data_IF_028379741363
#
_entry.id   IF_028379741363
#
_cell.length_a   1.000
_cell.length_b   1.000
_cell.length_c   1.000
_cell.angle_alpha   90.00
_cell.angle_beta   90.00
_cell.angle_gamma   90.00
#
_symmetry.space_group_name_H-M   'P 1'
#
loop_
_entity.id
_entity.type
_entity.pdbx_description
1 polymer ?
#
# COMPACT_ATOMS: atom_id res chain seq x y z
N UNK A 1 -0.31 -6.43 17.23
CA UNK A 1 0.90 -6.84 16.61
C UNK A 1 1.82 -7.19 17.53
N UNK A 2 3.04 -8.61 17.47
CA UNK A 2 3.97 -8.91 18.21
C UNK A 2 4.93 -7.76 18.38
N UNK A 3 5.09 -7.44 19.81
CA UNK A 3 5.88 -6.56 20.44
C UNK A 3 7.42 -6.38 19.41
N UNK A 4 8.00 -7.57 18.98
CA UNK A 4 9.20 -8.06 18.42
C UNK A 4 9.24 -7.93 16.86
N UNK A 5 8.34 -7.39 16.17
CA UNK A 5 8.26 -7.16 15.12
C UNK A 5 8.71 -5.23 15.12
N UNK A 6 10.04 -5.29 14.06
CA UNK A 6 10.18 -3.59 13.96
C UNK A 6 9.34 -2.51 13.05
N UNK A 7 8.04 -2.69 13.50
CA UNK A 7 6.79 -2.16 12.79
C UNK A 7 6.05 -0.74 13.61
N UNK A 8 5.96 0.56 12.80
CA UNK A 8 5.09 1.77 13.09
C UNK A 8 3.68 1.04 12.11
N UNK A 9 2.57 1.08 13.19
CA UNK A 9 1.67 0.83 12.39
C UNK A 9 0.49 1.65 12.19
N UNK A 10 0.07 1.90 10.60
CA UNK A 10 -1.23 3.07 10.37
C UNK A 10 -2.36 3.15 11.82
N UNK A 11 -2.36 4.09 11.99
CA UNK A 11 -3.52 4.40 13.13
C UNK A 11 -4.90 3.55 12.73
N UNK A 12 -5.39 3.72 13.47
CA UNK A 12 -6.41 3.11 13.69
C UNK A 12 -7.83 3.81 13.16
N UNK A 13 -7.54 5.63 13.45
CA UNK A 13 -8.20 6.18 12.92
C UNK A 13 -7.86 6.68 11.07
N UNK A 14 -6.73 6.91 11.31
CA UNK A 14 -5.73 6.42 9.34
C UNK A 14 -6.42 5.66 8.45
N UNK A 15 -6.29 4.16 9.45
CA UNK A 15 -7.02 3.49 8.29
C UNK A 15 -8.42 3.23 7.95
N UNK A 16 -9.51 4.14 8.80
CA UNK A 16 -10.64 4.17 9.00
C UNK A 16 -11.22 5.38 7.97
N UNK A 17 -10.78 6.02 7.88
CA UNK A 17 -10.77 7.28 7.22
C UNK A 17 -9.96 6.90 5.69
N UNK A 18 -8.83 6.01 5.87
CA UNK A 18 -9.01 5.44 4.12
C UNK A 18 -9.55 4.87 3.80
N UNK A 19 -10.15 4.03 4.31
CA UNK A 19 -11.25 3.14 3.64
C UNK A 19 -12.65 3.55 3.05
N UNK A 20 -12.29 4.45 4.53
CA UNK A 20 -13.81 5.05 3.65
C UNK A 20 -13.80 5.94 2.50
N UNK A 21 -12.41 6.75 2.21
CA UNK A 21 -12.32 7.33 0.51
C UNK A 21 -12.08 5.76 -0.32
N UNK A 22 -11.96 4.96 0.20
CA UNK A 22 -11.60 3.75 -1.28
C UNK A 22 -12.61 3.34 -1.04
N UNK A 23 -13.93 3.26 -0.20
CA UNK A 23 -15.55 2.74 -0.70
C UNK A 23 -15.92 3.52 -1.58
N UNK A 24 -15.96 5.04 -2.31
CA UNK A 24 -16.40 5.60 -2.68
C UNK A 24 -16.10 5.67 -4.10
N UNK A 25 -14.78 4.77 -4.51
CA UNK A 25 -14.22 4.77 -5.53
C UNK A 25 -14.25 3.14 -5.86
N UNK A 26 -14.30 2.25 -5.32
CA UNK A 26 -14.19 0.81 -5.60
C UNK A 26 -15.09 0.15 -4.83
N UNK A 27 -15.65 -1.38 -5.43
CA UNK A 27 -16.17 -2.39 -4.89
C UNK A 27 -14.99 -3.46 -4.28
N UNK A 28 -14.92 -3.56 -2.83
CA UNK A 28 -13.64 -4.22 -2.73
C UNK A 28 -13.73 -5.48 -3.37
N UNK A 29 -15.20 -6.20 -3.16
CA UNK A 29 -14.87 -7.86 -3.92
C UNK A 29 -14.17 -7.74 -5.20
N UNK A 30 -14.36 -6.75 -5.95
CA UNK A 30 -13.63 -6.72 -7.71
C UNK A 30 -11.96 -6.15 -7.56
N UNK A 31 -11.24 -5.90 -6.18
CA UNK A 31 -9.87 -5.56 -6.32
C UNK A 31 -8.89 -6.07 -6.02
N UNK A 32 -7.92 -6.33 -6.69
CA UNK A 32 -6.56 -6.37 -6.54
C UNK A 32 -5.72 -5.71 -5.87
N UNK A 33 -5.00 -6.64 -4.72
CA UNK A 33 -4.59 -4.98 -3.57
C UNK A 33 -2.77 -5.88 -3.66
N UNK A 34 -1.70 -4.23 -4.02
CA UNK A 34 -0.49 -5.03 -3.34
C UNK A 34 -0.34 -3.90 -2.79
N UNK A 35 0.15 -4.48 -1.49
CA UNK A 35 0.83 -3.59 0.32
C UNK A 35 2.20 -3.55 0.33
N UNK A 36 2.86 -2.92 0.10
CA UNK A 36 3.91 -2.57 -0.10
C UNK A 36 4.74 -2.07 1.52
N UNK A 37 5.43 -2.45 1.98
CA UNK A 37 6.33 -2.51 3.39
C UNK A 37 4.80 -2.82 4.48
N UNK A 38 4.63 -4.13 4.23
CA UNK A 38 2.94 -4.15 4.59
C UNK A 38 3.20 -4.48 6.03
N UNK A 39 4.43 -4.71 6.71
CA UNK A 39 4.88 -4.92 8.23
C UNK A 39 4.16 -6.08 8.79
N UNK A 40 3.39 -5.98 9.80
CA UNK A 40 2.21 -7.01 10.29
C UNK A 40 1.23 -7.32 9.51
N UNK A 41 0.90 -6.67 8.48
CA UNK A 41 -0.50 -6.67 7.05
C UNK A 41 -1.52 -6.17 7.87
N UNK A 42 -1.57 -5.23 8.75
CA UNK A 42 -2.86 -3.98 9.17
C UNK A 42 -3.69 -3.84 8.00
N UNK A 43 -2.76 -3.44 7.27
CA UNK A 43 -3.84 -2.87 5.34
C UNK A 43 -4.17 -3.84 5.07
N UNK A 44 -3.51 -4.77 4.70
CA UNK A 44 -3.56 -6.16 4.02
C UNK A 44 -4.71 -7.01 4.83
N UNK A 45 -4.83 -7.19 5.97
CA UNK A 45 -6.05 -7.38 6.51
C UNK A 45 -7.74 -6.71 6.57
N UNK A 46 -7.21 -5.07 6.38
CA UNK A 46 -7.92 -4.68 6.40
C UNK A 46 -9.04 -4.80 4.88
N UNK A 47 -8.11 -4.81 3.88
CA UNK A 47 -8.88 -5.12 2.67
C UNK A 47 -9.19 -6.56 2.46
N UNK A 48 -8.58 -7.44 2.81
CA UNK A 48 -9.37 -8.91 2.87
C UNK A 48 -10.36 -9.10 3.59
N UNK A 49 -10.72 -8.26 4.79
CA UNK A 49 -12.19 -8.45 5.47
C UNK A 49 -13.07 -7.28 4.68
N UNK A 50 -13.20 -6.88 4.12
CA UNK A 50 -13.75 -6.53 3.04
C UNK A 50 -14.15 -6.97 1.50
N UNK A 51 -13.75 -7.49 1.41
CA UNK A 51 -13.78 -9.00 0.69
C UNK A 51 -12.95 -8.81 -0.60
N UNK A 52 -11.71 -8.35 -0.36
CA UNK A 52 -10.64 -8.21 -1.46
C UNK A 52 -10.50 -9.56 -1.77
N UNK A 53 -10.54 -10.20 -3.23
CA UNK A 53 -10.18 -11.26 -3.03
C UNK A 53 -8.73 -12.04 -3.64
N UNK A 54 -7.82 -10.81 -3.55
CA UNK A 54 -6.47 -10.82 -3.78
C UNK A 54 -5.56 -9.90 -3.13
N UNK A 55 -4.88 -9.98 -2.26
CA UNK A 55 -3.93 -9.15 -1.18
C UNK A 55 -2.57 -9.94 -1.73
N UNK A 56 -1.62 -9.53 -2.30
CA UNK A 56 -0.25 -9.33 -1.87
C UNK A 56 0.89 -8.51 -1.00
N UNK A 57 0.98 -9.28 -0.56
CA UNK A 57 1.84 -7.94 0.62
C UNK A 57 3.31 -8.18 0.46
N UNK A 58 4.04 -7.39 0.49
CA UNK A 58 5.38 -7.58 0.57
C UNK A 58 6.24 -6.76 1.13
N UNK A 59 7.61 -7.29 2.22
CA UNK A 59 8.31 -6.88 3.17
C UNK A 59 9.30 -7.50 3.25
N UNK A 60 10.59 -6.51 3.77
CA UNK A 60 11.81 -7.26 3.49
C UNK A 60 12.42 -8.47 5.00
N UNK A 61 11.73 -8.13 6.15
CA UNK A 61 11.70 -8.40 7.21
C UNK A 61 10.98 -9.94 7.59
N UNK A 62 11.57 -11.14 7.48
CA UNK A 62 10.82 -12.32 7.65
C UNK A 62 10.22 -12.56 8.32
N UNK A 63 9.86 -12.29 9.69
CA UNK A 63 9.28 -12.40 11.04
C UNK A 63 8.06 -11.82 10.21
N UNK A 64 8.04 -10.48 9.99
CA UNK A 64 6.56 -10.35 9.66
C UNK A 64 6.16 -10.93 8.33
N UNK A 65 6.78 -11.31 7.84
CA UNK A 65 6.23 -12.46 6.55
C UNK A 65 5.61 -13.20 7.27
N UNK A 66 6.29 -14.06 8.06
CA UNK A 66 6.15 -15.39 8.66
C UNK A 66 4.32 -14.92 9.64
N UNK A 67 4.34 -13.62 9.73
CA UNK A 67 3.02 -13.54 10.26
C UNK A 67 2.03 -12.96 10.03
N UNK A 68 2.57 -12.33 8.62
CA UNK A 68 0.77 -12.63 7.83
C UNK A 68 0.36 -13.52 7.44
N UNK A 69 1.50 -14.74 6.76
CA UNK A 69 0.77 -15.90 6.23
C UNK A 69 0.19 -16.43 6.96
N UNK A 70 0.88 -16.65 8.72
CA UNK A 70 -0.23 -17.43 9.63
C UNK A 70 -1.33 -16.70 9.76
N UNK A 71 -1.40 -15.44 10.34
CA UNK A 71 -2.88 -14.59 10.06
C UNK A 71 -3.39 -15.13 8.92
N UNK A 72 -3.39 -15.21 7.76
CA UNK A 72 -4.03 -15.31 6.92
C UNK A 72 -4.41 -17.04 6.43
N UNK A 73 -3.48 -17.66 7.32
CA UNK A 73 -4.36 -18.84 7.38
C UNK A 73 -5.43 -19.39 7.90
N UNK A 74 -5.28 -18.59 9.57
CA UNK A 74 -6.14 -18.66 10.34
C UNK A 74 -7.36 -18.04 10.34
N UNK A 75 -7.51 -16.91 9.33
CA UNK A 75 -8.42 -16.24 8.94
C UNK A 75 -8.99 -16.27 7.88
N UNK A 76 -8.57 -18.03 7.23
CA UNK A 76 -8.88 -17.54 5.79
C UNK A 76 -9.12 -16.47 4.64
N UNK A 77 -7.76 -15.65 4.75
CA UNK A 77 -7.95 -14.76 4.30
C UNK A 77 -6.95 -14.96 2.94
N UNK A 78 -7.63 -14.69 1.61
CA UNK A 78 -6.87 -14.19 0.49
C UNK A 78 -5.81 -13.39 0.27
N UNK A 79 -4.55 -13.80 1.51
CA UNK A 79 -3.52 -13.13 1.58
C UNK A 79 -2.22 -13.76 1.18
N UNK A 80 -1.58 -13.46 0.09
CA UNK A 80 -0.12 -13.93 0.04
C UNK A 80 0.62 -12.72 0.61
N UNK A 81 2.44 -13.17 1.77
CA UNK A 81 2.67 -12.51 1.80
C UNK A 81 4.76 -12.78 1.17
N UNK A 82 5.05 -12.25 0.66
CA UNK A 82 6.38 -11.90 0.11
C UNK A 82 7.42 -11.50 0.87
N UNK A 83 8.72 -12.12 0.87
CA UNK A 83 9.45 -11.61 1.03
C UNK A 83 10.45 -10.98 -0.22
N UNK A 84 10.50 -9.69 -0.07
CA UNK A 84 11.81 -8.79 -1.01
C UNK A 84 11.92 -7.34 -0.72
N UNK A 85 12.79 -6.91 -1.01
CA UNK A 85 12.87 -5.83 -1.01
C UNK A 85 11.78 -5.19 -1.95
N UNK A 86 11.28 -3.69 -1.70
CA UNK A 86 10.15 -3.37 -1.70
C UNK A 86 10.47 -3.18 -3.77
N UNK A 87 11.76 -2.12 -3.40
CA UNK A 87 12.23 -1.54 -4.97
C UNK A 87 12.46 -2.82 -5.80
N UNK A 88 13.44 -3.59 -5.77
CA UNK A 88 13.45 -4.68 -6.32
C UNK A 88 12.33 -5.86 -6.86
N UNK A 89 10.99 -5.74 -5.92
CA UNK A 89 10.21 -6.38 -6.20
C UNK A 89 9.48 -6.00 -7.13
N UNK A 90 9.17 -4.15 -6.91
CA UNK A 90 8.66 -3.74 -8.41
C UNK A 90 9.37 -3.25 -9.70
N UNK A 91 10.38 -3.64 -9.64
CA UNK A 91 11.21 -3.23 -11.22
C UNK A 91 11.35 -4.73 -11.80
N UNK A 92 10.94 -5.63 -11.28
CA UNK A 92 10.61 -7.05 -11.67
C UNK A 92 9.29 -7.63 -11.88
N UNK A 93 8.68 -7.04 -10.82
CA UNK A 93 6.79 -7.56 -11.50
C UNK A 93 6.43 -7.17 -12.57
N UNK A 94 5.39 -7.86 -13.27
CA UNK A 94 4.70 -7.24 -14.23
C UNK A 94 3.07 -7.33 -14.07
N UNK A 95 2.78 -7.70 -12.93
CA UNK A 95 1.34 -7.97 -12.29
C UNK A 95 0.64 -6.55 -12.24
N UNK A 96 -0.39 -6.22 -12.29
CA UNK A 96 -1.02 -5.09 -12.47
C UNK A 96 -1.77 -5.32 -11.48
N UNK A 97 -2.24 -4.42 -10.38
CA UNK A 97 -2.83 -3.83 -8.98
C UNK A 97 -4.14 -2.76 -9.41
N UNK A 98 -5.28 -3.29 -8.72
CA UNK A 98 -5.89 -1.89 -8.74
C UNK A 98 -5.84 -1.07 -8.20
N UNK A 99 -5.04 -1.40 -6.68
CA UNK A 99 -4.86 -0.43 -5.82
C UNK A 99 -3.33 -0.34 -4.94
N UNK A 100 -2.40 -0.10 -4.94
CA UNK A 100 -1.04 -0.52 -4.70
C UNK A 100 -0.90 0.83 -3.39
N UNK A 101 -0.80 0.22 -2.47
CA UNK A 101 -0.47 0.97 -0.96
C UNK A 101 0.92 0.74 -0.52
N UNK A 102 1.69 1.72 -0.24
CA UNK A 102 2.75 1.48 0.79
C UNK A 102 2.99 2.48 1.38
N UNK A 103 3.62 2.15 2.75
CA UNK A 103 3.98 2.45 3.91
C UNK A 103 5.20 2.46 4.31
N UNK A 104 6.22 3.64 3.92
CA UNK A 104 7.73 3.63 3.44
C UNK A 104 8.17 3.93 5.14
N UNK A 105 9.24 3.51 5.68
CA UNK A 105 9.63 4.27 7.02
C UNK A 105 9.45 6.16 6.84
N UNK A 106 8.92 6.63 7.94
CA UNK A 106 8.78 7.78 7.87
C UNK A 106 10.20 8.77 7.53
N UNK A 107 11.38 8.42 7.75
CA UNK A 107 12.66 8.87 8.10
C UNK A 107 13.19 8.62 6.80
N UNK A 108 12.41 7.73 5.51
CA UNK A 108 13.28 8.02 4.34
C UNK A 108 13.45 9.57 3.44
N UNK A 109 14.41 9.24 3.54
CA UNK A 109 14.80 10.77 1.95
C UNK A 109 13.72 10.38 1.17
N UNK A 110 13.28 11.81 0.54
CA UNK A 110 11.99 12.35 -0.59
C UNK A 110 12.10 11.41 -1.55
N UNK A 111 13.84 10.88 -1.92
CA UNK A 111 13.69 10.57 -3.12
C UNK A 111 13.29 9.11 -3.12
N UNK A 112 13.00 8.00 -2.01
CA UNK A 112 12.84 6.94 -1.65
C UNK A 112 11.24 6.96 -2.30
N UNK A 113 10.52 7.99 -1.60
CA UNK A 113 9.28 8.24 -1.63
C UNK A 113 8.94 8.39 -3.38
N UNK A 114 9.55 9.22 -3.98
CA UNK A 114 9.49 9.67 -5.27
C UNK A 114 9.56 8.48 -6.09
N UNK A 115 10.78 7.44 -5.71
CA UNK A 115 11.13 6.26 -6.88
C UNK A 115 9.96 5.15 -7.04
N UNK A 116 9.39 4.97 -5.56
CA UNK A 116 7.93 4.45 -5.67
C UNK A 116 6.67 4.79 -6.81
N UNK A 117 6.68 6.09 -7.30
CA UNK A 117 5.78 6.04 -7.85
C UNK A 117 6.08 6.09 -9.43
N UNK A 118 7.51 6.46 -9.60
CA UNK A 118 8.15 6.52 -11.07
C UNK A 118 8.24 5.22 -11.13
N UNK A 119 8.89 3.92 -10.31
CA UNK A 119 8.74 2.76 -10.75
C UNK A 119 6.67 2.34 -10.87
N UNK A 120 6.33 2.43 -10.42
CA UNK A 120 4.75 2.34 -10.52
C UNK A 120 4.55 2.60 -12.08
N UNK A 121 4.29 3.83 -12.08
CA UNK A 121 3.66 4.46 -13.33
C UNK A 121 4.59 4.42 -14.33
N UNK A 122 5.75 3.94 -14.63
CA UNK A 122 6.95 3.51 -15.40
C UNK A 122 6.77 2.10 -15.93
N UNK A 123 6.30 0.96 -15.29
CA UNK A 123 6.43 -0.28 -15.05
C UNK A 123 4.79 -0.62 -15.71
N UNK A 124 3.93 0.66 -15.56
CA UNK A 124 2.63 0.15 -15.65
C UNK A 124 2.05 -1.08 -14.78
N UNK A 125 2.07 -0.57 -13.53
CA UNK A 125 1.87 -1.62 -12.74
C UNK A 125 0.12 -1.66 -11.70
N UNK A 126 -0.30 -0.38 -12.13
CA UNK A 126 -1.88 -0.20 -11.75
C UNK A 126 -2.96 -0.47 -13.16
N UNK A 127 -3.88 -1.10 -13.27
CA UNK A 127 -4.46 -1.65 -14.06
C UNK A 127 -5.65 0.00 -14.42
N UNK A 128 -6.57 0.37 -15.39
CA UNK A 128 -6.82 1.47 -15.73
C UNK A 128 -7.64 2.38 -15.31
N UNK A 129 -8.30 2.04 -13.70
CA UNK A 129 -8.87 2.56 -12.85
C UNK A 129 -8.42 2.44 -11.71
N UNK A 130 -7.04 2.05 -11.53
CA UNK A 130 -6.45 2.30 -10.45
C UNK A 130 -5.58 2.89 -9.82
N UNK A 131 -5.21 2.79 -8.15
CA UNK A 131 -4.45 4.43 -7.75
C UNK A 131 -3.30 3.87 -6.85
N UNK A 132 -2.57 4.52 -6.84
CA UNK A 132 -1.08 4.05 -5.74
C UNK A 132 -1.45 5.80 -4.57
N UNK A 133 -1.14 5.01 -3.65
CA UNK A 133 -1.20 5.42 -1.97
C UNK A 133 0.10 5.37 -1.42
N UNK A 134 0.69 6.68 -1.08
CA UNK A 134 1.92 6.27 -0.05
C UNK A 134 1.22 7.17 1.20
N UNK A 135 1.88 6.28 2.19
CA UNK A 135 1.57 6.87 3.62
C UNK A 135 2.89 7.80 3.70
N UNK A 136 3.00 8.91 4.82
CA UNK A 136 3.59 9.96 4.64
C UNK A 136 3.93 10.57 5.96
N UNK A 137 5.00 11.28 6.65
CA UNK A 137 4.80 12.03 7.81
C UNK A 137 4.49 13.75 7.08
N UNK A 138 3.85 14.73 7.31
CA UNK A 138 3.65 16.28 6.73
C UNK A 138 5.12 16.54 6.90
N UNK A 139 5.96 15.86 6.87
CA UNK A 139 7.55 16.67 6.69
C UNK A 139 7.54 16.63 4.67
N UNK A 140 7.12 15.14 4.72
CA UNK A 140 7.07 15.02 3.58
C UNK A 140 6.19 15.64 2.14
N UNK A 141 6.63 16.26 1.01
CA UNK A 141 5.28 16.78 0.29
C UNK A 141 5.67 16.32 -0.95
N UNK A 142 4.90 15.42 -1.68
CA UNK A 142 4.96 14.43 -3.04
C UNK A 142 3.91 15.23 -3.55
N UNK A 143 3.19 16.50 -3.57
CA UNK A 143 2.46 17.19 -4.38
C UNK A 143 2.47 17.47 -5.59
N UNK A 144 4.65 18.13 -6.15
CA UNK A 144 4.94 18.23 -7.35
C UNK A 144 5.44 16.88 -8.06
N UNK A 145 5.08 15.61 -7.80
CA UNK A 145 5.01 14.44 -8.22
C UNK A 145 4.14 14.38 -9.31
N UNK A 146 4.77 14.40 -10.82
CA UNK A 146 3.52 13.52 -11.86
C UNK A 146 2.53 12.57 -11.20
N UNK A 147 1.59 12.58 -11.55
CA UNK A 147 0.18 11.89 -11.09
C UNK A 147 -0.55 12.21 -10.09
N UNK A 148 0.82 12.79 -9.34
CA UNK A 148 -0.01 13.25 -8.06
C UNK A 148 -1.59 14.14 -8.23
N UNK A 149 -2.46 13.25 -7.55
CA UNK A 149 -4.31 13.47 -7.56
C UNK A 149 -4.84 14.44 -6.25
N UNK A 150 -4.08 14.03 -5.31
CA UNK A 150 -4.25 14.85 -3.69
C UNK A 150 -3.42 13.97 -2.61
N UNK A 151 -3.67 14.76 -1.72
CA UNK A 151 -3.23 14.36 -0.08
C UNK A 151 -4.19 14.79 0.68
N UNK A 152 -4.12 13.74 2.25
CA UNK A 152 -5.15 13.69 3.11
C UNK A 152 -4.64 13.63 3.91
N UNK A 153 -4.36 14.14 5.09
CA UNK A 153 -3.72 14.50 6.81
C UNK A 153 -4.85 14.00 7.43
N UNK A 154 -4.02 12.94 7.96
CA UNK A 154 -4.99 12.10 9.36
C UNK A 154 -4.09 12.49 10.40
N UNK A 155 -4.24 13.39 11.54
CA UNK A 155 -3.52 13.25 12.49
C UNK A 155 -1.86 13.34 12.24
N UNK A 156 -0.67 13.05 12.70
CA UNK A 156 0.69 12.90 12.17
C UNK A 156 0.64 12.12 10.76
N UNK A 157 -0.02 11.47 9.87
CA UNK A 157 -0.40 10.63 8.94
C UNK A 157 -0.52 11.78 7.54
N UNK A 158 0.25 11.67 6.72
CA UNK A 158 -0.58 12.25 5.42
C UNK A 158 -0.62 10.93 4.30
N UNK A 159 -1.80 10.60 3.37
CA UNK A 159 -1.99 9.98 2.59
C UNK A 159 -1.70 10.62 1.33
N UNK A 160 -1.03 10.23 0.42
CA UNK A 160 -1.14 11.13 -1.37
C UNK A 160 -1.17 10.03 -1.91
N UNK A 161 -2.22 10.26 -2.75
CA UNK A 161 -2.68 9.80 -3.61
C UNK A 161 -2.63 10.11 -5.49
N UNK A 162 -1.97 8.90 -6.20
CA UNK A 162 -1.19 8.81 -7.30
C UNK A 162 -2.17 7.96 -8.33
N UNK A 163 -2.82 8.68 -9.93
CA UNK A 163 -3.55 7.90 -10.55
C UNK A 163 -3.20 8.76 -11.80
N UNK A 164 -3.45 8.05 -13.09
CA UNK A 164 -3.13 8.50 -14.41
C UNK A 164 -4.44 9.58 -14.88
N UNK A 165 -4.40 10.74 -15.20
CA UNK A 165 -5.23 11.72 -15.44
C UNK A 165 -6.51 10.82 -16.56
N UNK A 166 -7.75 11.28 -16.69
CA UNK A 166 -8.72 10.48 -17.53
C UNK A 166 -8.35 10.92 -18.53
N UNK A 167 -8.22 10.13 -19.26
CA UNK A 167 -8.57 10.64 -21.36
C UNK A 167 -9.69 10.84 -21.47
N UNK A 168 -10.25 12.27 -22.20
CA UNK A 168 -11.59 12.75 -22.95
C UNK A 168 -11.54 11.44 -23.88
#
# INVERSE_FOLDING_TARGET
APNKLPVRPTTDFAKEALFNILNNYYYFEELSVLDLFAGTGNISYEFASRGCPSVLSVDNHNGCVQFINKIARELVYPITALKADVYEYLKRTTQQFDVIFADPPYDFPIEKFVTIADIVFNQNLLTENGMLIIEHSSKTDLSEQPFFSQAKKYGGSVFSFFEREEQD
#
